data_IF_734676565920
#
_entry.id   IF_734676565920
#
_cell.length_a   1.000
_cell.length_b   1.000
_cell.length_c   1.000
_cell.angle_alpha   90.00
_cell.angle_beta   90.00
_cell.angle_gamma   90.00
#
_symmetry.space_group_name_H-M   'P 1'
#
loop_
_entity.id
_entity.type
_entity.pdbx_description
1 polymer ?
#
# COMPACT_ATOMS: atom_id res chain seq x y z
N UNK A 1 -24.37 40.83 27.62
CA UNK A 1 -24.71 39.83 26.73
C UNK A 1 -24.10 39.53 25.74
N UNK A 2 -23.10 39.60 25.33
CA UNK A 2 -21.31 39.19 25.84
C UNK A 2 -21.21 37.85 24.82
N UNK A 3 -20.04 37.88 24.16
CA UNK A 3 -18.91 36.67 24.31
C UNK A 3 -18.53 36.29 22.86
N UNK A 4 -18.57 37.06 21.66
CA UNK A 4 -17.83 36.82 20.27
C UNK A 4 -16.32 37.27 21.04
N UNK A 5 -15.36 36.26 21.88
CA UNK A 5 -14.40 35.94 21.87
C UNK A 5 -13.46 36.12 20.79
N UNK A 6 -12.70 37.22 20.53
CA UNK A 6 -11.72 37.47 19.27
C UNK A 6 -10.81 36.04 19.10
N UNK A 7 -11.49 35.73 18.14
CA UNK A 7 -10.22 33.95 17.47
C UNK A 7 -8.93 34.95 16.93
N UNK A 8 -7.65 34.84 17.39
CA UNK A 8 -6.78 35.25 17.46
C UNK A 8 -6.16 34.28 16.34
N UNK A 9 -6.30 34.91 15.24
CA UNK A 9 -5.73 34.52 13.64
C UNK A 9 -4.30 34.03 13.75
N UNK A 10 -3.52 34.07 14.90
CA UNK A 10 -2.27 32.72 14.69
C UNK A 10 -2.36 31.81 14.66
N UNK A 11 -1.25 31.83 13.24
CA UNK A 11 -1.47 30.14 13.21
C UNK A 11 -0.96 29.28 14.37
N UNK A 12 -1.26 28.23 14.47
CA UNK A 12 -0.87 27.79 15.69
C UNK A 12 0.86 27.22 15.70
N UNK A 13 1.18 27.75 14.35
CA UNK A 13 2.17 27.34 14.25
C UNK A 13 3.29 28.22 14.20
N UNK A 14 2.92 29.69 14.83
CA UNK A 14 4.06 30.43 14.88
C UNK A 14 4.61 30.18 16.71
N UNK A 15 4.30 29.28 16.94
CA UNK A 15 4.28 29.33 18.71
C UNK A 15 5.19 27.60 18.77
N UNK A 16 5.44 26.75 18.09
CA UNK A 16 5.95 25.78 18.48
C UNK A 16 6.43 25.12 17.08
N UNK A 17 7.75 26.10 16.73
CA UNK A 17 8.61 25.51 15.40
C UNK A 17 9.00 23.79 15.31
N UNK A 18 8.80 23.15 16.69
CA UNK A 18 9.50 21.62 16.49
C UNK A 18 8.80 20.88 16.37
N UNK A 19 6.81 20.96 15.87
CA UNK A 19 5.98 20.62 16.01
C UNK A 19 5.44 20.41 14.27
N UNK A 20 5.77 19.10 13.72
CA UNK A 20 4.80 18.79 12.71
C UNK A 20 3.74 18.06 12.86
N UNK A 21 2.32 18.33 12.60
CA UNK A 21 1.07 17.45 12.04
C UNK A 21 0.68 17.58 10.32
N UNK A 22 0.25 15.86 10.73
CA UNK A 22 -0.11 15.51 9.54
C UNK A 22 -1.33 14.86 9.64
N UNK A 23 -2.65 14.90 8.71
CA UNK A 23 -3.89 14.65 8.93
C UNK A 23 -4.54 14.08 7.41
N UNK A 24 -4.32 12.52 8.26
CA UNK A 24 -5.35 12.31 6.42
C UNK A 24 -6.93 12.20 6.73
N UNK A 25 -7.14 12.45 5.39
CA UNK A 25 -8.49 12.43 5.17
C UNK A 25 -8.88 12.56 3.44
N UNK A 26 -8.57 11.25 2.80
CA UNK A 26 -9.19 10.46 1.14
C UNK A 26 -7.83 10.64 0.70
N UNK A 27 -6.98 11.32 0.71
CA UNK A 27 -5.32 11.00 0.28
C UNK A 27 -4.59 10.15 0.72
N UNK A 28 -3.83 9.52 0.16
CA UNK A 28 -2.51 8.70 1.23
C UNK A 28 -1.89 9.71 2.26
N UNK A 29 -0.98 9.04 3.26
CA UNK A 29 -0.37 9.90 3.95
C UNK A 29 0.13 8.72 4.81
N UNK A 30 1.97 8.88 5.09
CA UNK A 30 2.56 8.12 5.35
C UNK A 30 3.95 8.64 6.61
N UNK A 31 4.16 8.31 7.41
CA UNK A 31 5.35 8.84 7.97
C UNK A 31 6.60 7.91 8.23
N UNK A 32 7.37 8.17 7.32
CA UNK A 32 8.81 7.18 7.60
C UNK A 32 9.38 7.71 8.72
N UNK A 33 10.23 6.82 9.40
CA UNK A 33 10.81 7.01 10.44
C UNK A 33 12.42 6.64 10.10
N UNK A 34 13.30 7.25 10.85
CA UNK A 34 14.70 7.29 9.87
C UNK A 34 15.46 7.21 11.68
N UNK A 35 16.82 6.99 11.47
CA UNK A 35 17.48 7.52 12.64
C UNK A 35 17.36 8.96 13.20
N UNK A 36 16.16 8.88 14.14
CA UNK A 36 16.59 10.29 14.55
C UNK A 36 15.76 11.43 13.78
N UNK A 37 15.08 10.92 12.49
CA UNK A 37 14.50 11.88 11.79
C UNK A 37 13.00 11.01 11.60
N UNK A 38 12.55 12.33 11.22
CA UNK A 38 10.85 11.91 10.41
C UNK A 38 10.38 12.96 9.30
N UNK A 39 9.93 11.52 8.47
CA UNK A 39 9.16 12.48 6.75
C UNK A 39 7.93 12.10 7.07
N UNK A 40 7.13 13.09 6.22
CA UNK A 40 5.49 12.58 5.58
C UNK A 40 5.96 12.77 4.35
N UNK A 41 5.20 11.86 3.41
CA UNK A 41 4.95 11.96 2.44
C UNK A 41 3.53 11.48 2.28
N UNK A 42 3.37 11.73 1.03
CA UNK A 42 1.76 10.84 0.48
C UNK A 42 2.22 9.18 -0.27
N UNK A 43 3.56 9.01 -0.79
CA UNK A 43 4.10 8.26 -1.09
C UNK A 43 5.25 7.38 -0.96
N UNK A 44 5.90 5.94 -0.30
CA UNK A 44 6.95 5.20 -0.01
C UNK A 44 8.25 5.66 -0.74
N UNK A 45 7.77 5.78 -2.11
CA UNK A 45 9.37 6.51 -2.78
C UNK A 45 9.97 7.94 -2.51
N UNK A 46 9.11 8.68 -2.17
CA UNK A 46 9.83 9.39 -1.26
C UNK A 46 10.52 9.24 -0.02
N UNK A 47 10.16 8.18 0.39
CA UNK A 47 10.72 8.24 1.94
C UNK A 47 11.92 7.36 2.36
N UNK A 48 11.84 6.03 0.78
CA UNK A 48 12.42 4.91 0.73
C UNK A 48 14.29 5.11 0.66
N UNK A 49 14.53 6.52 -0.18
CA UNK A 49 16.03 6.88 -0.05
C UNK A 49 16.61 6.96 1.37
N UNK A 50 15.84 7.18 2.41
CA UNK A 50 16.40 7.73 3.80
C UNK A 50 15.86 6.14 4.62
N UNK A 51 15.01 5.75 4.48
CA UNK A 51 14.23 4.64 5.71
C UNK A 51 13.29 3.80 4.89
N UNK A 52 13.61 2.31 5.35
CA UNK A 52 12.61 1.07 4.83
C UNK A 52 11.00 1.24 5.64
N UNK A 53 11.34 1.92 7.03
CA UNK A 53 10.55 1.97 8.36
C UNK A 53 9.52 2.79 7.60
N UNK A 54 8.51 1.99 7.78
CA UNK A 54 7.36 3.51 7.58
C UNK A 54 6.03 3.11 8.61
N UNK A 55 4.98 4.40 8.73
CA UNK A 55 3.99 3.89 9.59
C UNK A 55 2.86 4.62 8.66
N UNK A 56 2.29 3.30 8.48
CA UNK A 56 0.46 4.10 7.49
C UNK A 56 -0.39 4.69 8.09
N UNK A 57 0.04 5.89 8.35
CA UNK A 57 -1.53 6.69 8.95
C UNK A 57 -3.00 6.24 8.09
N UNK A 58 -3.51 6.25 8.86
CA UNK A 58 -5.33 5.40 9.05
C UNK A 58 -6.32 6.88 8.57
N UNK A 59 -7.58 6.46 7.75
CA UNK A 59 -7.97 7.69 7.16
C UNK A 59 -9.02 8.09 8.62
N UNK A 60 -9.40 9.62 8.51
CA UNK A 60 -9.48 10.19 10.13
C UNK A 60 -8.64 9.78 11.28
N UNK A 61 -6.98 9.78 11.36
CA UNK A 61 -6.15 9.98 11.67
C UNK A 61 -5.59 11.09 11.58
N UNK A 62 -4.65 11.93 12.76
CA UNK A 62 -3.48 12.66 12.92
C UNK A 62 -2.40 12.43 13.01
N UNK A 63 -1.03 12.74 12.95
CA UNK A 63 -0.11 12.56 13.51
C UNK A 63 0.41 13.40 14.07
N UNK A 64 1.22 14.09 15.42
CA UNK A 64 2.34 14.83 16.07
C UNK A 64 3.51 14.07 15.88
N UNK A 65 4.06 14.89 15.46
CA UNK A 65 5.54 14.60 14.82
C UNK A 65 6.48 15.54 15.91
N UNK A 66 6.90 15.47 16.64
CA UNK A 66 7.97 16.03 17.37
C UNK A 66 10.00 15.37 17.47
N UNK A 67 10.53 16.23 17.57
CA UNK A 67 12.26 16.17 18.09
C UNK A 67 12.01 14.56 18.75
N UNK A 68 11.29 14.25 19.76
CA UNK A 68 11.21 13.59 21.06
C UNK A 68 10.54 12.50 20.56
N UNK A 69 9.91 12.40 19.29
CA UNK A 69 9.01 11.14 18.84
C UNK A 69 7.87 11.31 17.96
N UNK A 70 6.65 10.63 18.19
CA UNK A 70 5.57 11.05 17.19
C UNK A 70 4.66 10.31 17.93
N UNK A 71 3.09 10.27 17.36
CA UNK A 71 1.83 10.01 18.37
C UNK A 71 0.80 10.31 16.94
N UNK A 72 -0.10 9.26 17.33
CA UNK A 72 -1.10 9.26 16.50
C UNK A 72 -2.33 9.29 17.29
N UNK A 73 -3.05 10.25 16.50
CA UNK A 73 -4.70 10.72 17.29
C UNK A 73 -5.89 10.34 16.37
N UNK A 74 -7.16 10.31 16.58
CA UNK A 74 -7.99 10.00 16.00
C UNK A 74 -8.50 11.86 16.28
N UNK A 75 -9.32 12.26 15.13
CA UNK A 75 -10.00 13.25 15.08
C UNK A 75 -10.35 13.43 16.42
N UNK A 76 -11.63 12.11 16.66
CA UNK A 76 -12.15 12.70 17.85
C UNK A 76 -11.24 12.87 19.49
N UNK A 77 -9.85 13.00 18.80
CA UNK A 77 -9.41 13.35 20.06
C UNK A 77 -8.53 12.36 21.19
N UNK A 78 -9.36 11.53 20.71
CA UNK A 78 -8.64 9.87 20.94
C UNK A 78 -7.22 9.11 20.51
N UNK A 79 -6.23 9.25 21.09
CA UNK A 79 -4.85 9.35 21.18
C UNK A 79 -4.92 7.60 20.81
N UNK A 80 -4.67 7.07 19.25
CA UNK A 80 -4.59 5.57 19.32
C UNK A 80 -3.44 5.01 19.64
N UNK A 81 -2.30 6.09 19.21
CA UNK A 81 -1.16 5.14 19.77
C UNK A 81 -0.06 6.50 19.97
N UNK A 82 1.11 6.26 20.82
CA UNK A 82 2.38 6.85 21.33
C UNK A 82 3.18 6.54 21.57
N UNK A 83 4.40 6.56 20.66
CA UNK A 83 5.39 6.47 20.39
C UNK A 83 6.72 7.61 21.17
N UNK A 84 7.17 7.33 21.48
CA UNK A 84 8.41 8.16 22.17
C UNK A 84 10.21 7.19 22.48
N UNK A 85 11.01 8.74 21.98
CA UNK A 85 12.06 7.76 21.71
C UNK A 85 13.41 7.15 22.79
N UNK A 86 12.62 6.99 23.98
CA UNK A 86 13.31 5.90 24.59
C UNK A 86 12.35 4.50 25.20
N UNK A 87 11.27 4.62 24.33
CA UNK A 87 10.55 2.99 24.40
C UNK A 87 11.28 2.32 23.14
N UNK A 88 12.16 1.27 23.62
CA UNK A 88 12.11 0.06 22.44
C UNK A 88 10.77 -0.32 21.48
N UNK A 89 11.11 -0.01 20.35
CA UNK A 89 9.60 0.32 19.49
C UNK A 89 9.51 -1.16 18.90
N UNK A 90 8.32 -1.73 19.41
CA UNK A 90 7.72 -3.15 19.19
C UNK A 90 6.79 -2.68 18.58
N UNK A 91 6.92 -1.84 17.26
CA UNK A 91 5.68 -1.47 16.89
C UNK A 91 5.98 -2.27 15.53
N UNK A 92 4.79 -2.63 14.41
CA UNK A 92 5.16 -3.52 13.30
C UNK A 92 5.32 -1.70 12.08
N UNK A 93 6.32 -1.72 12.35
CA UNK A 93 7.08 -0.77 11.15
C UNK A 93 6.97 -1.84 10.07
N UNK A 94 6.14 -0.83 9.39
CA UNK A 94 6.03 -1.77 7.81
C UNK A 94 7.21 -1.43 7.00
N UNK A 95 7.96 -2.66 6.63
CA UNK A 95 9.36 -2.21 6.08
C UNK A 95 8.63 -2.57 4.79
N UNK A 96 9.02 -1.09 3.71
CA UNK A 96 8.85 -1.17 2.63
C UNK A 96 9.43 -2.12 1.44
N UNK A 97 9.02 -2.79 0.99
CA UNK A 97 9.79 -3.68 -0.09
C UNK A 97 10.13 -3.68 -1.24
N UNK A 98 9.99 -2.09 -1.65
CA UNK A 98 10.67 -1.38 -2.80
C UNK A 98 12.10 -1.26 -2.65
N UNK A 99 13.07 -1.69 -3.74
CA UNK A 99 14.67 -1.50 -3.64
C UNK A 99 14.34 -0.32 -4.33
N UNK A 100 15.55 0.43 -3.95
CA UNK A 100 15.88 1.62 -4.92
C UNK A 100 16.04 1.42 -6.44
N UNK A 101 16.49 0.29 -6.51
CA UNK A 101 16.79 0.10 -8.00
C UNK A 101 15.69 0.48 -8.70
N UNK A 102 14.46 -0.44 -8.35
CA UNK A 102 12.85 0.14 -8.62
C UNK A 102 12.28 0.96 -9.28
N UNK A 103 13.15 2.25 -8.29
CA UNK A 103 12.37 3.85 -8.76
C UNK A 103 13.44 4.45 -9.24
N UNK A 104 14.90 4.21 -9.26
CA UNK A 104 15.79 4.79 -10.70
C UNK A 104 15.51 4.58 -11.59
N UNK A 105 16.49 5.08 -12.66
CA UNK A 105 16.41 4.95 -14.22
C UNK A 105 16.73 3.89 -14.69
N UNK A 106 17.97 2.85 -13.79
CA UNK A 106 18.72 1.92 -13.83
C UNK A 106 19.73 2.05 -15.33
N UNK A 107 20.20 2.91 -15.95
CA UNK A 107 20.82 3.19 -17.02
C UNK A 107 20.02 3.64 -18.45
N UNK A 108 18.44 3.65 -18.44
CA UNK A 108 17.92 4.18 -19.23
C UNK A 108 17.87 5.60 -19.50
N UNK A 109 17.53 6.11 -20.72
CA UNK A 109 17.13 7.68 -20.83
C UNK A 109 16.14 7.86 -20.60
N UNK A 110 14.86 7.10 -20.55
CA UNK A 110 13.69 7.44 -19.75
C UNK A 110 12.67 6.30 -19.16
N UNK A 111 12.13 7.03 -17.89
CA UNK A 111 11.44 5.09 -16.88
C UNK A 111 10.35 4.65 -17.92
N UNK A 112 10.05 5.55 -18.85
CA UNK A 112 8.77 4.76 -19.78
C UNK A 112 10.03 3.45 -21.15
N UNK A 113 11.01 3.72 -21.11
CA UNK A 113 11.66 2.67 -21.87
C UNK A 113 12.15 1.87 -21.04
N UNK A 114 12.29 2.43 -19.62
CA UNK A 114 12.89 0.70 -18.44
C UNK A 114 11.79 0.01 -18.25
N UNK A 115 10.77 0.88 -17.74
CA UNK A 115 9.46 -0.30 -17.78
C UNK A 115 8.90 -1.31 -18.97
N UNK A 116 9.33 -0.16 -19.61
CA UNK A 116 8.89 -1.06 -20.73
C UNK A 116 9.79 -2.47 -21.25
N UNK A 117 11.25 -2.35 -21.29
CA UNK A 117 12.32 -3.24 -21.11
C UNK A 117 11.76 -4.33 -19.80
N UNK A 118 11.33 -3.62 -18.68
CA UNK A 118 11.25 -4.31 -17.63
C UNK A 118 10.02 -5.46 -17.19
N UNK A 119 9.11 -5.27 -18.52
CA UNK A 119 8.07 -6.34 -18.66
C UNK A 119 8.28 -7.54 -18.74
N UNK A 120 9.47 -7.95 -19.18
CA UNK A 120 9.69 -9.27 -18.80
C UNK A 120 9.56 -9.88 -17.43
N UNK A 121 10.35 -9.08 -16.79
CA UNK A 121 10.57 -9.60 -15.21
C UNK A 121 9.49 -9.31 -14.36
N UNK A 122 8.69 -7.98 -14.84
CA UNK A 122 6.95 -7.92 -14.05
C UNK A 122 6.56 -9.21 -14.23
N UNK A 123 6.28 -9.86 -15.06
CA UNK A 123 5.46 -10.77 -15.77
C UNK A 123 5.64 -12.25 -14.98
N UNK A 124 6.94 -12.24 -14.98
CA UNK A 124 7.66 -13.22 -13.99
C UNK A 124 7.41 -13.21 -12.19
N UNK A 125 7.49 -12.08 -12.34
CA UNK A 125 7.47 -11.90 -11.03
C UNK A 125 5.44 -11.91 -10.50
N UNK A 126 5.28 -10.92 -11.54
CA UNK A 126 3.56 -11.30 -11.23
C UNK A 126 2.96 -12.94 -11.25
N UNK A 127 3.58 -14.21 -12.05
CA UNK A 127 3.43 -15.27 -11.84
C UNK A 127 4.13 -16.01 -10.52
N UNK A 128 5.36 -15.40 -9.98
CA UNK A 128 5.82 -15.81 -8.75
C UNK A 128 5.16 -16.68 -8.08
N UNK A 129 5.34 -17.76 -7.77
CA UNK A 129 4.42 -18.36 -6.44
C UNK A 129 3.20 -18.60 -6.38
N UNK A 130 2.49 -18.08 -7.96
CA UNK A 130 1.16 -18.21 -8.39
C UNK A 130 1.09 -19.36 -9.27
N UNK A 131 2.05 -19.81 -10.10
CA UNK A 131 1.98 -20.99 -11.01
C UNK A 131 2.91 -22.02 -10.34
N UNK A 132 1.97 -23.63 -10.32
CA UNK A 132 2.44 -24.55 -10.06
C UNK A 132 2.88 -25.53 -11.36
N UNK A 133 4.10 -25.56 -11.72
CA UNK A 133 3.78 -27.54 -12.32
C UNK A 133 4.42 -28.44 -11.54
N UNK A 134 3.48 -29.22 -11.04
CA UNK A 134 3.99 -30.75 -10.74
C UNK A 134 5.00 -31.20 -11.03
N UNK A 135 5.73 -31.60 -10.41
CA UNK A 135 7.23 -32.21 -10.92
C UNK A 135 6.64 -33.81 -11.29
N UNK A 136 6.11 -33.88 -12.71
CA UNK A 136 6.04 -35.34 -13.24
C UNK A 136 7.20 -35.30 -14.18
N UNK A 137 7.29 -36.51 -14.63
CA UNK A 137 8.35 -37.04 -15.76
C UNK A 137 7.77 -36.59 -16.69
N UNK A 138 8.90 -35.98 -17.78
CA UNK A 138 8.29 -35.07 -19.18
C UNK A 138 7.42 -36.32 -20.06
N UNK A 139 7.77 -37.73 -20.26
CA UNK A 139 6.99 -39.00 -20.58
C UNK A 139 5.16 -39.18 -20.15
N UNK A 140 5.38 -38.36 -19.07
CA UNK A 140 3.56 -39.24 -18.53
C UNK A 140 2.81 -38.67 -19.14
N UNK A 141 2.20 -39.21 -18.89
CA UNK A 141 0.52 -39.11 -19.89
C UNK A 141 -0.69 -39.38 -19.13
N UNK A 142 -1.87 -38.24 -19.13
CA UNK A 142 -1.47 -37.08 -19.42
C UNK A 142 -0.44 -35.42 -18.62
N UNK A 143 -0.55 -35.11 -19.47
CA UNK A 143 0.27 -33.74 -19.65
C UNK A 143 0.76 -33.13 -18.02
N UNK A 144 1.41 -32.89 -16.99
CA UNK A 144 1.52 -32.31 -15.83
C UNK A 144 0.28 -31.07 -16.11
N UNK A 145 -0.55 -30.90 -14.94
CA UNK A 145 -1.89 -29.81 -15.11
C UNK A 145 -0.87 -28.59 -14.81
N UNK A 146 -1.13 -27.77 -14.84
CA UNK A 146 -1.01 -26.40 -14.52
C UNK A 146 -1.78 -26.28 -13.10
N UNK A 147 -1.15 -25.89 -11.94
CA UNK A 147 -2.24 -25.21 -11.16
C UNK A 147 -1.88 -23.79 -10.56
N UNK A 148 -2.56 -23.22 -10.54
CA UNK A 148 -2.79 -21.82 -10.32
C UNK A 148 -3.38 -21.28 -8.73
N UNK A 149 -2.49 -21.11 -7.81
CA UNK A 149 -2.88 -20.68 -6.49
C UNK A 149 -2.50 -18.99 -6.51
N UNK A 150 -3.81 -18.39 -6.06
CA UNK A 150 -3.99 -16.87 -5.60
C UNK A 150 -4.06 -16.70 -3.97
N UNK A 151 -3.01 -16.87 -3.03
CA UNK A 151 -3.29 -17.06 -1.85
C UNK A 151 -3.85 -15.85 -1.52
N UNK A 152 -3.91 -14.53 -2.36
CA UNK A 152 -4.71 -13.53 -1.52
C UNK A 152 -5.84 -13.56 -1.53
N UNK A 153 -6.94 -14.24 -2.64
CA UNK A 153 -8.02 -15.21 -2.40
C UNK A 153 -8.63 -15.63 -1.43
N UNK A 154 -7.72 -16.53 -0.98
CA UNK A 154 -8.15 -17.18 0.04
C UNK A 154 -8.45 -16.86 1.97
N UNK A 155 -8.47 -15.30 1.55
CA UNK A 155 -9.37 -14.68 2.76
C UNK A 155 -10.91 -14.72 2.90
N UNK A 156 -11.37 -14.51 4.35
CA UNK A 156 -12.73 -14.63 4.31
C UNK A 156 -13.63 -13.35 4.21
N UNK A 157 -14.32 -13.72 3.23
CA UNK A 157 -15.28 -12.56 3.29
C UNK A 157 -15.89 -12.13 4.42
N UNK A 158 -15.97 -10.57 4.53
CA UNK A 158 -16.27 -10.32 5.81
C UNK A 158 -17.88 -10.35 6.15
N UNK A 159 -18.59 -10.90 7.01
CA UNK A 159 -19.90 -10.72 7.17
C UNK A 159 -20.30 -12.73 6.63
N UNK A 160 -18.87 -13.33 6.13
CA UNK A 160 -19.42 -14.67 5.81
C UNK A 160 -18.65 -15.80 5.43
N UNK A 161 -18.90 -16.98 5.34
CA UNK A 161 -18.12 -17.78 5.82
C UNK A 161 -16.79 -18.40 4.89
N UNK A 162 -17.48 -17.83 3.84
CA UNK A 162 -16.80 -18.36 2.63
C UNK A 162 -14.98 -17.34 2.28
N UNK A 163 -14.90 -17.96 1.46
CA UNK A 163 -13.27 -17.17 0.99
C UNK A 163 -13.72 -16.31 -0.50
N UNK A 164 -12.76 -15.33 -0.50
CA UNK A 164 -12.95 -14.79 -1.47
C UNK A 164 -12.75 -15.18 -3.10
N UNK A 165 -12.35 -16.61 -3.07
CA UNK A 165 -12.19 -17.45 -4.06
C UNK A 165 -13.52 -18.29 -4.28
N UNK A 166 -14.12 -18.91 -3.11
CA UNK A 166 -15.21 -18.93 -3.70
C UNK A 166 -17.05 -18.86 -3.28
N UNK A 167 -16.57 -16.98 -3.29
CA UNK A 167 -17.26 -16.06 -3.40
C UNK A 167 -17.16 -15.30 -5.13
N UNK A 168 -16.34 -15.55 -5.75
CA UNK A 168 -16.17 -15.06 -7.07
C UNK A 168 -16.52 -16.81 -7.95
N UNK A 169 -16.24 -17.16 -7.30
CA UNK A 169 -17.00 -18.77 -7.81
C UNK A 169 -18.33 -18.95 -8.40
N UNK A 170 -18.48 -18.92 -7.21
CA UNK A 170 -20.47 -18.55 -7.01
C UNK A 170 -21.08 -16.96 -7.53
N UNK A 171 -20.21 -16.69 -8.43
CA UNK A 171 -20.94 -15.56 -8.43
C UNK A 171 -21.58 -15.11 -10.06
N UNK A 172 -23.04 -14.67 -10.10
CA UNK A 172 -23.42 -14.81 -11.52
C UNK A 172 -23.02 -13.79 -12.39
N UNK A 173 -22.49 -12.57 -11.82
CA UNK A 173 -21.74 -11.54 -12.26
C UNK A 173 -20.70 -10.90 -11.73
N UNK A 174 -19.75 -10.19 -13.01
CA UNK A 174 -18.17 -9.91 -12.44
C UNK A 174 -18.60 -8.53 -13.09
N UNK A 175 -17.99 -6.89 -11.95
CA UNK A 175 -18.35 -5.67 -12.13
C UNK A 175 -16.75 -5.23 -12.31
N UNK A 176 -16.25 -5.07 -13.20
CA UNK A 176 -14.94 -4.32 -13.67
C UNK A 176 -15.00 -3.01 -13.63
N UNK A 177 -14.84 -1.85 -12.36
CA UNK A 177 -14.75 -0.49 -12.47
C UNK A 177 -13.16 0.09 -12.80
N UNK A 178 -12.24 0.62 -13.60
CA UNK A 178 -11.20 1.34 -14.02
C UNK A 178 -11.32 2.70 -14.62
N UNK A 179 -10.01 2.91 -15.15
CA UNK A 179 -9.91 4.65 -15.65
C UNK A 179 -9.04 4.20 -16.71
N UNK A 180 -8.65 4.54 -17.63
CA UNK A 180 -8.15 5.10 -18.72
C UNK A 180 -6.90 3.55 -19.32
N UNK A 181 -5.82 3.07 -18.84
CA UNK A 181 -5.24 1.95 -19.52
C UNK A 181 -5.83 0.88 -18.65
N UNK A 182 -6.01 1.18 -17.20
CA UNK A 182 -6.55 0.30 -16.34
C UNK A 182 -8.01 -0.81 -16.85
N UNK A 183 -8.98 0.15 -17.37
CA UNK A 183 -9.71 0.17 -17.98
C UNK A 183 -9.68 -0.78 -19.62
N UNK A 184 -8.90 -0.72 -20.38
CA UNK A 184 -8.38 -1.37 -21.40
C UNK A 184 -8.28 -2.76 -20.93
N UNK A 185 -7.14 -3.04 -19.94
CA UNK A 185 -6.78 -4.26 -19.42
C UNK A 185 -8.22 -5.05 -18.92
N UNK A 186 -9.00 -4.50 -18.15
CA UNK A 186 -10.64 -4.90 -18.01
C UNK A 186 -11.18 -5.44 -18.95
N UNK A 187 -11.41 -4.23 -20.08
CA UNK A 187 -12.32 -5.44 -21.34
C UNK A 187 -11.34 -6.34 -22.41
N UNK A 188 -9.70 -6.49 -22.36
CA UNK A 188 -9.24 -7.92 -22.38
C UNK A 188 -9.55 -9.05 -21.32
N UNK A 189 -9.67 -9.04 -20.26
CA UNK A 189 -10.17 -9.44 -18.95
C UNK A 189 -11.49 -9.93 -19.09
N UNK A 190 -12.35 -8.91 -19.07
CA UNK A 190 -13.70 -9.72 -19.51
C UNK A 190 -14.17 -10.91 -20.77
N UNK A 191 -13.04 -10.35 -21.77
CA UNK A 191 -13.73 -11.67 -23.01
C UNK A 191 -12.67 -12.92 -22.03
N UNK A 192 -11.59 -12.76 -21.37
CA UNK A 192 -10.87 -13.68 -21.29
C UNK A 192 -11.95 -14.96 -19.95
N UNK A 193 -12.60 -13.67 -18.75
CA UNK A 193 -13.62 -15.04 -18.22
C UNK A 193 -14.25 -15.19 -18.81
N UNK A 194 -15.46 -14.88 -19.48
CA UNK A 194 -16.60 -15.07 -20.75
C UNK A 194 -16.11 -16.20 -21.18
N UNK A 195 -14.90 -16.80 -21.89
CA UNK A 195 -14.28 -17.73 -22.61
C UNK A 195 -14.21 -18.92 -21.90
N UNK A 196 -13.42 -18.84 -20.31
CA UNK A 196 -13.16 -19.73 -19.86
C UNK A 196 -14.06 -20.09 -18.31
N UNK A 197 -15.50 -19.05 -18.37
CA UNK A 197 -16.57 -19.72 -17.81
C UNK A 197 -17.46 -20.32 -18.23
#
# INVERSE_FOLDING_TARGET
LDGCAPLNRRSPCDNEPDLLIGARKGSPLILGVGEGEYMLASDGSAVVEYTKDVVFIRDGELVEVRKSGYRLRTIEGISTRQVSIDEDVTNPLVQLEVSLEQIEKGGYPHFMIKEIMDQPNCIRNTCRGRLYQPMQEHDSHPPPKWDIRLGGLNTKVQGTEKTALEAIAGADRIIICACGTSWHSGLIGEYLIESLA
#
